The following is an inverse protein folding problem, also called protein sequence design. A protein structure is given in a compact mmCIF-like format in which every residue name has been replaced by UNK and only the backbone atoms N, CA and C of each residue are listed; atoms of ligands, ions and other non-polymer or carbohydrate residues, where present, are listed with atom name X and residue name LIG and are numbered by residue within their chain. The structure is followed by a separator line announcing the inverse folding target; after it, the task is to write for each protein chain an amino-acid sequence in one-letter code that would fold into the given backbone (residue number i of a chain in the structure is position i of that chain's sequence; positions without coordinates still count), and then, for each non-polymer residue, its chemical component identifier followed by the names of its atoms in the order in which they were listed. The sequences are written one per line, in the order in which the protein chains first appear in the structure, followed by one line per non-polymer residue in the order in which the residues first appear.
data_IF_138738478924
#
_entry.id   IF_138738478924
#
_cell.length_a   1.000
_cell.length_b   1.000
_cell.length_c   1.000
_cell.angle_alpha   90.00
_cell.angle_beta   90.00
_cell.angle_gamma   90.00
#
_symmetry.space_group_name_H-M   'P 1'
#
loop_
_entity.id
_entity.type
_entity.pdbx_description
1 polymer ?
#
# COMPACT_ATOMS: atom_id res chain seq x y z
N UNK A 1 -1.69 -16.32 7.72
CA UNK A 1 -2.72 -15.13 7.50
C UNK A 1 -3.77 -15.37 6.79
N UNK A 2 -5.05 -15.03 7.63
CA UNK A 2 -6.56 -15.67 7.11
C UNK A 2 -7.19 -14.45 6.02
N UNK A 3 -8.43 -15.15 5.54
CA UNK A 3 -8.77 -14.58 4.63
C UNK A 3 -9.62 -13.31 5.19
N UNK A 4 -10.31 -13.36 6.59
CA UNK A 4 -10.67 -12.17 7.41
C UNK A 4 -9.74 -11.64 7.68
N UNK A 5 -8.64 -11.81 8.26
CA UNK A 5 -7.56 -10.80 8.92
C UNK A 5 -6.96 -9.62 7.66
N UNK A 6 -6.98 -10.13 6.24
CA UNK A 6 -6.59 -9.38 5.44
C UNK A 6 -8.51 -8.47 4.79
N UNK A 7 -9.53 -8.77 5.63
CA UNK A 7 -10.51 -8.25 4.67
C UNK A 7 -11.01 -7.23 5.87
N UNK A 8 -10.24 -7.31 7.05
CA UNK A 8 -10.54 -6.28 8.23
C UNK A 8 -9.39 -5.40 8.16
N UNK A 9 -7.91 -5.40 7.96
CA UNK A 9 -7.33 -4.55 7.29
C UNK A 9 -7.99 -3.85 6.61
N UNK A 10 -8.32 -4.25 5.07
CA UNK A 10 -8.99 -3.47 4.00
C UNK A 10 -9.74 -2.77 4.59
N UNK A 11 -11.00 -3.01 5.86
CA UNK A 11 -11.80 -2.12 6.00
C UNK A 11 -11.31 -0.78 6.87
N UNK A 12 -10.31 -1.34 7.89
CA UNK A 12 -10.24 -0.34 8.77
C UNK A 12 -9.37 0.82 7.82
N UNK A 13 -8.38 0.32 6.80
CA UNK A 13 -7.99 1.20 5.71
C UNK A 13 -8.96 2.12 4.64
N UNK A 14 -9.98 1.27 4.40
CA UNK A 14 -11.12 2.02 3.70
C UNK A 14 -11.32 3.01 4.17
N UNK A 15 -12.14 3.17 6.07
CA UNK A 15 -12.62 4.10 7.11
C UNK A 15 -11.84 4.72 7.10
N UNK A 16 -9.86 4.49 7.41
CA UNK A 16 -9.41 5.83 7.28
C UNK A 16 -9.27 6.89 6.10
N UNK A 17 -9.45 6.56 5.06
CA UNK A 17 -9.69 7.03 3.58
C UNK A 17 -11.10 7.84 3.39
N UNK A 18 -12.10 7.34 3.93
CA UNK A 18 -13.39 7.69 3.90
C UNK A 18 -13.82 7.25 2.82
N UNK A 19 -13.14 6.49 1.94
CA UNK A 19 -13.51 6.03 0.51
C UNK A 19 -13.59 4.22 0.75
N UNK A 20 -14.02 3.35 -0.29
CA UNK A 20 -14.29 1.88 -0.86
C UNK A 20 -13.13 1.82 -1.57
N UNK A 21 -12.55 0.76 -1.12
CA UNK A 21 -11.34 0.24 -2.41
C UNK A 21 -11.07 -0.69 -3.17
N UNK A 22 -12.57 -1.60 -2.86
CA UNK A 22 -12.62 -2.04 -3.03
C UNK A 22 -14.61 -2.77 -3.61
N UNK A 23 -14.83 -2.93 -4.55
CA UNK A 23 -16.00 -3.46 -5.00
C UNK A 23 -16.07 -5.00 -4.92
N UNK A 24 -16.76 -5.47 -3.95
CA UNK A 24 -17.47 -6.54 -3.07
C UNK A 24 -18.86 -7.27 -4.08
N UNK A 25 -19.23 -6.36 -4.48
CA UNK A 25 -20.97 -7.42 -5.35
C UNK A 25 -20.27 -7.45 -6.60
N UNK A 26 -19.04 -6.87 -7.31
CA UNK A 26 -18.42 -7.55 -8.40
C UNK A 26 -17.78 -8.91 -8.45
N UNK A 27 -18.52 -9.75 -9.26
CA UNK A 27 -17.78 -10.88 -9.26
C UNK A 27 -16.93 -11.10 -10.58
N UNK A 28 -15.59 -11.46 -10.46
CA UNK A 28 -14.54 -11.16 -9.40
C UNK A 28 -14.93 -9.99 -8.70
N UNK A 29 -13.85 -9.80 -7.02
CA UNK A 29 -13.70 -8.47 -6.84
C UNK A 29 -12.85 -7.60 -7.68
N UNK A 30 -13.55 -6.13 -7.48
CA UNK A 30 -12.65 -5.57 -8.43
C UNK A 30 -12.46 -4.08 -7.83
N UNK A 31 -11.54 -3.06 -7.86
CA UNK A 31 -10.95 -2.38 -7.28
C UNK A 31 -11.94 -0.85 -7.59
N UNK A 32 -12.45 0.03 -7.03
CA UNK A 32 -13.73 0.99 -6.99
C UNK A 32 -12.61 1.88 -7.76
N UNK A 33 -12.59 3.34 -8.47
CA UNK A 33 -11.90 4.24 -8.87
C UNK A 33 -11.27 4.76 -8.09
N UNK A 34 -11.36 4.89 -6.67
CA UNK A 34 -10.75 5.18 -5.93
C UNK A 34 -9.56 4.02 -5.32
N UNK A 35 -10.11 3.23 -5.25
CA UNK A 35 -8.81 1.92 -5.37
C UNK A 35 -7.97 1.60 -6.08
N UNK A 36 -8.41 2.15 -7.35
CA UNK A 36 -6.82 2.11 -8.77
C UNK A 36 -6.21 3.10 -8.79
N UNK A 37 -6.91 4.95 -7.85
CA UNK A 37 -6.03 5.72 -7.39
C UNK A 37 -5.05 5.39 -6.76
N UNK A 38 -5.36 4.90 -5.05
CA UNK A 38 -5.20 4.79 -4.02
C UNK A 38 -3.45 3.54 -4.38
N UNK A 39 -4.17 2.48 -4.82
CA UNK A 39 -3.32 1.45 -5.66
C UNK A 39 -2.50 1.72 -5.99
N UNK A 40 -2.31 3.22 -7.37
CA UNK A 40 -1.14 3.63 -7.47
C UNK A 40 -0.28 4.56 -6.83
N UNK A 41 -0.69 5.09 -5.83
CA UNK A 41 0.00 6.36 -5.15
C UNK A 41 0.78 5.15 -3.93
N UNK A 42 0.08 4.35 -3.21
CA UNK A 42 0.62 3.23 -2.38
C UNK A 42 1.82 2.65 -2.71
N UNK A 43 1.97 1.92 -4.88
CA UNK A 43 2.90 1.57 -5.19
C UNK A 43 4.73 2.31 -5.18
N UNK A 44 3.82 3.82 -5.77
CA UNK A 44 4.71 5.52 -5.47
C UNK A 44 5.85 5.00 -4.17
N UNK A 45 4.33 5.26 -3.46
CA UNK A 45 5.19 5.35 -1.88
C UNK A 45 5.97 4.65 -1.08
N UNK A 46 5.80 2.96 -1.50
CA UNK A 46 6.46 1.76 -1.38
C UNK A 46 8.20 1.66 -1.85
N UNK A 47 7.90 2.32 -3.24
CA UNK A 47 9.28 2.52 -3.93
C UNK A 47 10.13 3.60 -3.82
N UNK A 48 9.46 4.42 -3.47
CA UNK A 48 10.33 5.57 -2.58
C UNK A 48 11.04 5.29 -1.46
N UNK A 49 10.00 5.06 -0.43
CA UNK A 49 10.37 4.14 0.81
C UNK A 49 11.70 2.93 1.04
N UNK A 50 11.73 1.92 -0.29
CA UNK A 50 12.49 1.35 -0.52
C UNK A 50 14.05 2.11 -1.24
N UNK A 51 13.52 2.95 -1.82
CA UNK A 51 15.19 3.82 -2.87
C UNK A 51 15.72 4.53 -1.33
N UNK A 52 14.65 5.49 -0.34
CA UNK A 52 15.27 6.04 0.78
C UNK A 52 16.18 5.26 1.87
N UNK A 53 15.07 3.83 2.34
CA UNK A 53 15.99 3.27 2.83
C UNK A 53 17.49 2.56 2.04
N UNK A 54 17.64 1.98 0.93
CA UNK A 54 18.65 2.07 0.27
C UNK A 54 19.88 2.84 0.43
N UNK A 55 19.35 4.01 -0.24
CA UNK A 55 20.36 5.68 0.04
C UNK A 55 21.20 5.30 1.18
N UNK A 56 20.26 5.36 2.29
CA UNK A 56 20.43 5.58 3.70
C UNK A 56 21.25 4.42 4.29
N UNK A 57 21.30 3.08 3.84
CA UNK A 57 22.32 2.04 4.59
C UNK A 57 23.75 2.75 3.33
N UNK A 58 23.14 2.37 2.11
CA UNK A 58 25.02 2.84 1.43
C UNK A 58 25.28 4.34 1.62
N UNK A 59 24.58 5.45 2.24
CA UNK A 59 25.40 6.39 2.93
C UNK A 59 25.59 6.16 4.64
N UNK A 60 25.63 5.34 5.37
CA UNK A 60 25.97 4.81 6.56
C UNK A 60 27.29 3.74 6.00
N UNK A 61 27.92 3.19 5.23
CA UNK A 61 28.54 2.37 5.01
C UNK A 61 30.06 2.99 4.95
N UNK A 62 29.32 4.17 3.43
CA UNK A 62 29.86 4.90 2.95
C UNK A 62 30.85 6.22 3.78
N UNK A 63 30.51 6.21 4.65
CA UNK A 63 30.69 6.88 6.13
C UNK A 63 32.65 6.17 6.95
N UNK A 64 32.69 4.99 6.46
CA UNK A 64 33.46 4.19 7.37
C UNK A 64 34.51 3.64 6.69
N UNK A 65 34.71 4.65 5.61
CA UNK A 65 35.92 4.56 4.65
C UNK A 65 36.92 5.73 4.66
#
# INVERSE_FOLDING_TARGET
MSQTAITQQIHALEETIGAKLFDRNSRPVSLTPAGKVFLKEAREIMSKMDFALQRTREASTGLEG
#
